data_IF_880752919910
#
_entry.id   IF_880752919910
#
_cell.length_a   1.000
_cell.length_b   1.000
_cell.length_c   1.000
_cell.angle_alpha   90.00
_cell.angle_beta   90.00
_cell.angle_gamma   90.00
#
_symmetry.space_group_name_H-M   'P 1'
#
loop_
_entity.id
_entity.type
_entity.pdbx_description
1 polymer ?
#
# COMPACT_ATOMS: atom_id res chain seq x y z
N UNK A 1 18.51 24.30 -4.56
CA UNK A 1 16.93 23.52 -5.36
C UNK A 1 16.37 23.11 -4.25
N UNK A 2 15.10 23.28 -3.65
CA UNK A 2 14.44 23.07 -2.61
C UNK A 2 14.15 21.90 -2.40
N UNK A 3 14.19 20.58 -1.61
CA UNK A 3 13.59 19.64 -1.74
C UNK A 3 12.84 19.89 -0.56
N UNK A 4 11.29 19.98 -0.56
CA UNK A 4 10.44 20.28 0.33
C UNK A 4 10.45 19.55 1.09
N UNK A 5 10.41 20.32 2.41
CA UNK A 5 9.52 19.86 3.31
C UNK A 5 8.27 19.10 3.42
N UNK A 6 8.02 17.86 3.43
CA UNK A 6 6.88 17.19 3.72
C UNK A 6 7.07 16.21 4.75
N UNK A 7 6.66 16.23 5.58
CA UNK A 7 5.81 15.14 6.72
C UNK A 7 4.48 14.46 5.94
N UNK A 8 4.78 13.88 4.82
CA UNK A 8 3.34 13.75 3.72
C UNK A 8 3.86 12.13 3.00
N UNK A 9 2.80 11.18 3.95
CA UNK A 9 2.60 9.53 3.58
C UNK A 9 1.62 10.21 2.07
N UNK A 10 2.11 10.59 1.30
CA UNK A 10 1.51 10.58 -0.16
C UNK A 10 2.02 10.01 -1.62
N UNK A 11 1.65 9.14 -2.01
CA UNK A 11 2.72 8.02 -2.57
C UNK A 11 1.82 8.93 -4.36
N UNK A 12 2.62 8.48 -5.07
CA UNK A 12 2.05 8.48 -6.67
C UNK A 12 1.09 7.42 -6.89
N UNK A 13 -0.21 7.12 -7.72
CA UNK A 13 -0.57 6.31 -8.02
C UNK A 13 0.07 5.37 -9.28
N UNK A 14 0.88 6.05 -9.72
CA UNK A 14 2.60 5.32 -10.81
C UNK A 14 1.05 4.87 -11.96
N UNK A 15 1.73 5.35 -12.80
CA UNK A 15 1.08 5.41 -14.10
C UNK A 15 0.77 3.65 -14.92
N UNK A 16 1.01 2.88 -14.18
CA UNK A 16 1.46 1.49 -14.29
C UNK A 16 -0.06 0.46 -13.05
N UNK A 17 -0.92 0.93 -14.10
CA UNK A 17 -1.85 0.23 -13.07
C UNK A 17 -2.21 -1.28 -13.72
N UNK A 18 -1.78 -2.32 -13.00
CA UNK A 18 -2.32 -4.01 -12.97
C UNK A 18 -3.38 -4.29 -13.30
N UNK A 19 -4.26 -3.58 -12.49
CA UNK A 19 -6.23 -3.86 -12.64
C UNK A 19 -6.48 -2.53 -11.85
N UNK A 20 -7.99 -2.00 -12.00
CA UNK A 20 -8.86 -1.04 -11.68
C UNK A 20 -8.39 -1.43 -9.95
N UNK A 21 -7.73 -0.52 -9.63
CA UNK A 21 -7.34 -0.27 -7.95
C UNK A 21 -7.03 -1.03 -7.82
N UNK A 22 -5.09 -1.75 -8.30
CA UNK A 22 -4.20 -2.61 -8.12
C UNK A 22 -3.32 -1.78 -9.34
N UNK A 23 -2.20 -1.31 -8.33
CA UNK A 23 -1.06 -0.83 -9.08
C UNK A 23 -0.08 -1.38 -8.56
N UNK A 24 1.08 -0.86 -9.48
CA UNK A 24 2.53 -1.58 -9.16
C UNK A 24 3.45 -0.47 -8.22
N UNK A 25 3.91 -1.17 -6.86
CA UNK A 25 4.29 -0.27 -6.37
C UNK A 25 5.83 0.51 -7.65
N UNK A 26 5.96 1.58 -6.72
CA UNK A 26 7.31 2.77 -7.26
C UNK A 26 8.61 2.91 -6.10
N UNK A 27 9.62 3.22 -6.54
CA UNK A 27 10.87 3.73 -5.50
C UNK A 27 10.20 4.27 -4.22
N UNK A 28 9.19 5.45 -4.70
CA UNK A 28 8.45 6.26 -3.68
C UNK A 28 7.58 5.61 -2.57
N UNK A 29 7.17 4.22 -2.69
CA UNK A 29 6.76 3.27 -2.15
C UNK A 29 7.54 2.71 -1.01
N UNK A 30 8.73 2.39 -1.66
CA UNK A 30 9.43 1.82 -0.57
C UNK A 30 9.64 1.93 1.11
N UNK A 31 9.53 2.80 1.21
CA UNK A 31 9.84 3.65 2.94
C UNK A 31 8.19 3.05 3.67
N UNK A 32 7.09 3.18 2.66
CA UNK A 32 6.18 2.52 3.34
C UNK A 32 6.13 1.15 3.74
N UNK A 33 6.36 0.54 2.33
CA UNK A 33 6.38 -1.48 2.32
C UNK A 33 7.32 -1.57 3.45
N UNK A 34 8.18 -1.05 3.54
CA UNK A 34 9.40 -1.34 4.74
C UNK A 34 9.44 -1.50 6.20
N UNK A 35 8.24 0.17 6.26
CA UNK A 35 7.41 0.33 7.53
C UNK A 35 5.73 -0.77 7.68
N UNK A 36 5.76 -1.52 6.55
CA UNK A 36 4.39 -1.79 7.19
C UNK A 36 5.12 -3.53 7.24
N UNK A 37 5.85 -3.87 6.52
CA UNK A 37 6.72 -5.22 6.25
C UNK A 37 6.30 -6.25 6.18
N UNK A 38 4.66 -6.52 6.62
CA UNK A 38 3.73 -8.02 6.66
C UNK A 38 2.59 -7.27 5.92
N UNK A 39 1.59 -8.21 5.23
CA UNK A 39 0.22 -7.92 4.70
C UNK A 39 -0.35 -8.10 5.56
N UNK A 40 -1.94 -6.94 5.83
CA UNK A 40 -2.82 -6.94 6.67
C UNK A 40 -3.62 -7.92 6.74
N UNK A 41 -3.12 -8.74 5.54
CA UNK A 41 -4.37 -10.04 5.27
C UNK A 41 -3.87 -11.10 6.07
N UNK A 42 -2.91 -11.59 5.81
CA UNK A 42 -2.30 -12.88 5.76
C UNK A 42 -0.95 -12.80 7.13
N UNK A 43 -0.88 -11.80 8.20
CA UNK A 43 0.16 -11.22 8.41
C UNK A 43 2.19 -11.77 8.03
N UNK A 44 2.02 -11.97 6.83
CA UNK A 44 3.15 -12.80 6.04
C UNK A 44 3.95 -11.91 5.82
N UNK A 45 5.23 -12.17 5.12
CA UNK A 45 6.14 -10.94 4.23
C UNK A 45 5.34 -10.16 3.34
N UNK A 46 5.55 -9.25 3.30
CA UNK A 46 5.12 -8.00 1.82
C UNK A 46 6.19 -8.75 0.44
N UNK A 47 7.43 -8.79 1.21
CA UNK A 47 8.42 -9.54 -0.10
C UNK A 47 8.54 -11.01 -0.13
N UNK A 48 7.75 -11.59 0.53
CA UNK A 48 8.12 -13.12 0.44
C UNK A 48 7.43 -13.90 -0.80
N UNK A 49 6.97 -13.16 -1.76
CA UNK A 49 6.06 -13.63 -2.69
C UNK A 49 6.98 -12.64 -4.45
N UNK A 50 8.01 -12.31 -4.51
CA UNK A 50 8.53 -11.58 -5.28
C UNK A 50 7.71 -9.83 -5.78
N UNK A 51 7.29 -9.52 -4.89
CA UNK A 51 7.04 -7.95 -4.14
C UNK A 51 5.76 -7.65 -4.12
N UNK A 52 5.83 -6.30 -3.27
CA UNK A 52 4.32 -6.12 -2.98
C UNK A 52 3.93 -5.00 -4.17
N UNK A 53 2.43 -5.45 -3.98
CA UNK A 53 1.16 -4.45 -4.85
C UNK A 53 0.69 -3.55 -3.95
N UNK A 54 0.27 -2.15 -5.05
CA UNK A 54 -0.16 -1.14 -4.06
C UNK A 54 -1.80 -1.34 -4.88
N UNK A 55 -2.32 -1.17 -3.46
CA UNK A 55 -4.33 -1.21 -3.67
C UNK A 55 -4.32 0.55 -3.16
N UNK A 56 -5.29 0.73 -4.03
CA UNK A 56 -5.92 1.77 -3.59
C UNK A 56 -7.16 1.54 -2.94
N UNK A 57 -7.64 1.48 -1.67
CA UNK A 57 -8.68 1.88 -0.91
C UNK A 57 -9.21 3.17 -0.05
N UNK A 58 -10.04 3.70 -1.02
CA UNK A 58 -10.86 4.76 -0.50
C UNK A 58 -9.75 6.12 -0.93
N UNK A 59 -8.84 6.20 -1.42
CA UNK A 59 -7.85 7.20 -1.55
C UNK A 59 -6.36 6.83 -1.03
N UNK A 60 -6.08 6.21 -0.26
CA UNK A 60 -5.16 5.16 0.45
C UNK A 60 -4.21 4.03 -0.06
N UNK A 61 -3.09 4.12 -0.16
CA UNK A 61 -2.39 3.00 -0.96
C UNK A 61 -2.36 1.98 0.45
N UNK A 62 -2.43 0.68 0.06
CA UNK A 62 -2.36 -0.59 0.52
C UNK A 62 -1.24 -1.39 0.17
N UNK A 63 -0.66 -1.58 0.86
CA UNK A 63 0.40 -2.93 0.47
C UNK A 63 0.39 -4.16 0.44
N UNK A 64 -0.09 -4.94 -0.27
CA UNK A 64 0.03 -6.96 -0.21
C UNK A 64 1.20 -7.65 -1.21
N UNK A 65 0.86 -8.70 -0.62
CA UNK A 65 2.46 -10.10 -0.72
C UNK A 65 1.73 -10.59 -2.13
N UNK A 66 0.46 -10.56 -2.62
CA UNK A 66 0.09 -11.41 -3.76
C UNK A 66 -1.37 -10.48 -3.99
N UNK A 67 -1.77 -10.64 -5.18
CA UNK A 67 -2.77 -10.28 -6.29
C UNK A 67 -4.09 -10.64 -5.61
N UNK A 68 -4.34 -11.62 -4.70
CA UNK A 68 -5.38 -12.36 -4.45
C UNK A 68 -5.86 -12.07 -3.04
N UNK A 69 -4.73 -11.00 -2.29
CA UNK A 69 -5.29 -10.80 -1.16
C UNK A 69 -5.55 -8.72 -1.45
N UNK A 70 -5.56 -8.53 -2.98
CA UNK A 70 -6.38 -6.87 -3.17
C UNK A 70 -7.61 -7.58 -3.02
N UNK A 71 -8.24 -8.53 -3.88
CA UNK A 71 -9.92 -8.76 -3.38
C UNK A 71 -10.35 -8.56 -2.56
N UNK A 72 -9.55 -9.13 -1.50
CA UNK A 72 -10.30 -8.84 -0.05
C UNK A 72 -10.04 -7.23 0.30
N UNK A 73 -9.11 -6.87 0.03
CA UNK A 73 -9.11 -5.01 0.45
C UNK A 73 -10.05 -4.46 -0.67
N UNK A 74 -10.19 -5.12 -1.67
CA UNK A 74 -10.90 -3.90 -2.60
C UNK A 74 -12.45 -4.55 -1.55
N UNK A 75 -12.52 -5.22 -1.17
CA UNK A 75 -14.25 -5.96 -0.96
C UNK A 75 -14.43 -4.56 0.28
N UNK A 76 -13.19 -4.76 1.20
CA UNK A 76 -13.55 -3.94 2.42
C UNK A 76 -12.59 -2.85 2.73
N UNK A 77 -12.32 -2.12 2.23
CA UNK A 77 -11.13 -1.10 2.18
C UNK A 77 -10.71 -0.51 3.66
N UNK A 78 -12.56 0.20 3.68
CA UNK A 78 -12.49 0.54 5.39
C UNK A 78 -11.80 0.36 6.58
N UNK A 79 -12.15 -1.04 6.34
CA UNK A 79 -11.67 -2.63 8.02
C UNK A 79 -10.49 -2.98 7.39
N UNK A 80 -9.85 -2.90 6.71
CA UNK A 80 -8.40 -3.20 6.23
C UNK A 80 -7.25 -1.61 6.50
N UNK A 81 -7.95 -0.57 6.23
CA UNK A 81 -7.46 0.27 6.78
C UNK A 81 -7.28 0.66 8.16
N UNK A 82 -8.43 0.46 9.03
CA UNK A 82 -8.32 0.15 10.39
C UNK A 82 -7.68 -0.79 10.80
N UNK A 83 -7.25 -1.59 10.49
CA UNK A 83 -6.86 -3.31 10.74
C UNK A 83 -4.92 -2.18 10.51
N UNK A 84 -4.37 -2.16 9.40
CA UNK A 84 -3.56 -1.37 8.97
C UNK A 84 -3.09 -0.22 10.21
N UNK A 85 -3.99 0.44 10.78
CA UNK A 85 -3.85 1.61 11.58
C UNK A 85 -3.20 0.55 13.04
N UNK A 86 -4.21 0.02 13.61
CA UNK A 86 -3.95 -0.89 14.59
C UNK A 86 -2.89 -1.77 14.63
N UNK A 87 -2.26 -1.90 13.27
CA UNK A 87 -0.99 -2.51 13.63
C UNK A 87 0.94 -1.57 13.59
N UNK A 88 0.03 -0.67 13.66
CA UNK A 88 0.69 0.71 13.57
C UNK A 88 1.55 1.40 12.47
N UNK A 89 0.79 0.27 11.40
CA UNK A 89 1.57 0.46 10.10
C UNK A 89 -0.14 1.68 8.83
N UNK A 90 0.48 3.27 8.32
CA UNK A 90 0.43 4.30 8.22
C UNK A 90 0.20 4.59 6.32
N UNK A 91 -1.03 3.37 6.25
CA UNK A 91 -0.99 3.86 4.88
C UNK A 91 -1.19 5.09 4.04
N UNK A 92 -0.48 5.35 3.14
CA UNK A 92 0.03 6.44 2.31
C UNK A 92 -1.33 6.82 1.73
N UNK A 93 -1.76 8.22 1.36
CA UNK A 93 -2.36 8.71 0.27
C UNK A 93 -2.21 8.89 -1.07
N UNK A 94 -2.91 8.26 -2.09
CA UNK A 94 -2.80 8.24 -3.47
C UNK A 94 -3.08 9.73 -3.76
N UNK A 95 -2.52 10.31 -4.02
CA UNK A 95 -2.21 11.70 -5.18
C UNK A 95 -1.81 11.93 -6.47
#
# INVERSE_FOLDING_TARGET
MVYGNGDQASVPAGTEQVRDGIFKVVSADVPFIAAQKKCPVMDEPLDAMGGPYKVNAAGKAIYICCPGCAKKIAAEPHKWLAVLKSQGVEAPTIR
#
